data_IF_316779723227
#
_entry.id   IF_316779723227
#
_cell.length_a   1.000
_cell.length_b   1.000
_cell.length_c   1.000
_cell.angle_alpha   90.00
_cell.angle_beta   90.00
_cell.angle_gamma   90.00
#
_symmetry.space_group_name_H-M   'P 1'
#
loop_
_entity.id
_entity.type
_entity.pdbx_description
1 polymer ?
#
# COMPACT_ATOMS: atom_id res chain seq x y z
N UNK A 1 -51.82 21.26 13.08
CA UNK A 1 -50.48 21.73 12.77
C UNK A 1 -50.58 21.21 10.68
N UNK A 2 -50.52 22.42 10.16
CA UNK A 2 -51.05 22.65 8.72
C UNK A 2 -49.57 22.30 7.90
N UNK A 3 -49.32 21.87 7.33
CA UNK A 3 -47.34 21.67 6.58
C UNK A 3 -47.94 22.25 5.52
N UNK A 4 -46.86 23.27 5.21
CA UNK A 4 -46.68 24.23 4.51
C UNK A 4 -46.58 23.71 2.81
N UNK A 5 -47.28 23.82 2.23
CA UNK A 5 -47.45 23.43 0.70
C UNK A 5 -46.26 24.46 -0.10
N UNK A 6 -45.12 23.62 -0.31
CA UNK A 6 -44.03 24.66 -1.35
C UNK A 6 -45.15 24.79 -2.57
N UNK A 7 -45.38 25.75 -3.31
CA UNK A 7 -46.04 25.96 -4.33
C UNK A 7 -44.32 26.31 -5.48
N UNK A 8 -44.17 25.29 -6.47
CA UNK A 8 -43.14 25.30 -7.49
C UNK A 8 -44.02 26.60 -8.70
N UNK A 9 -42.92 27.98 -8.29
CA UNK A 9 -42.94 28.54 -9.73
C UNK A 9 -42.14 28.22 -10.31
N UNK A 10 -42.86 27.82 -11.66
CA UNK A 10 -42.32 27.33 -13.07
C UNK A 10 -41.09 28.14 -13.55
N UNK A 11 -39.97 28.30 -13.19
CA UNK A 11 -38.77 28.86 -14.21
C UNK A 11 -39.41 28.96 -15.48
N UNK A 12 -39.37 30.42 -15.49
CA UNK A 12 -39.92 31.10 -16.55
C UNK A 12 -38.83 30.36 -18.06
N UNK A 13 -38.75 29.66 -18.89
CA UNK A 13 -37.66 29.49 -20.05
C UNK A 13 -37.17 30.73 -21.04
N UNK A 14 -37.93 31.66 -21.11
CA UNK A 14 -37.43 33.20 -21.76
C UNK A 14 -36.47 33.86 -20.95
N UNK A 15 -37.08 33.16 -19.53
CA UNK A 15 -35.86 34.13 -18.08
C UNK A 15 -34.61 33.42 -18.24
N UNK A 16 -33.78 31.68 -18.87
CA UNK A 16 -33.11 31.37 -18.55
C UNK A 16 -32.56 31.64 -20.37
N UNK A 17 -33.56 31.80 -21.23
CA UNK A 17 -32.14 32.31 -22.39
C UNK A 17 -31.72 34.00 -22.23
N UNK A 18 -32.49 35.22 -21.32
CA UNK A 18 -31.32 36.28 -21.36
C UNK A 18 -30.37 35.73 -20.58
N UNK A 19 -29.33 35.73 -21.86
CA UNK A 19 -27.65 36.28 -21.39
C UNK A 19 -27.17 35.89 -20.21
N UNK A 20 -27.04 34.26 -19.77
CA UNK A 20 -25.56 34.64 -19.08
C UNK A 20 -24.65 35.10 -19.55
N UNK A 21 -24.09 35.93 -18.56
CA UNK A 21 -22.58 36.87 -19.42
C UNK A 21 -21.51 35.78 -19.91
N UNK A 22 -21.59 36.22 -21.38
CA UNK A 22 -20.60 35.26 -21.96
C UNK A 22 -19.25 34.90 -20.72
N UNK A 23 -19.08 33.75 -20.49
CA UNK A 23 -17.95 33.57 -19.60
C UNK A 23 -16.57 33.36 -20.49
N UNK A 24 -16.19 34.54 -20.35
CA UNK A 24 -15.08 34.64 -21.08
C UNK A 24 -13.43 33.80 -20.83
N UNK A 25 -13.46 33.65 -19.66
CA UNK A 25 -12.47 32.75 -19.46
C UNK A 25 -12.90 31.00 -18.96
N UNK A 26 -13.43 30.38 -19.81
CA UNK A 26 -13.54 28.77 -19.51
C UNK A 26 -12.22 28.56 -20.62
N UNK A 27 -11.78 27.57 -19.50
CA UNK A 27 -10.58 26.99 -20.35
C UNK A 27 -11.48 25.85 -21.46
N UNK A 28 -10.84 25.75 -22.69
CA UNK A 28 -11.67 25.00 -23.55
C UNK A 28 -11.70 23.22 -22.90
N UNK A 29 -12.72 22.84 -23.76
CA UNK A 29 -12.68 21.17 -23.31
C UNK A 29 -10.79 20.31 -23.07
N UNK A 30 -10.64 20.00 -22.79
CA UNK A 30 -9.48 18.94 -22.58
C UNK A 30 -9.56 18.01 -23.57
N UNK A 31 -8.87 17.43 -24.89
CA UNK A 31 -9.72 16.50 -25.69
C UNK A 31 -9.39 15.22 -25.00
N UNK A 32 -10.55 14.18 -24.85
CA UNK A 32 -10.37 12.89 -24.74
C UNK A 32 -8.89 12.37 -25.24
N UNK A 33 -8.32 12.16 -25.84
CA UNK A 33 -7.02 11.84 -26.29
C UNK A 33 -6.13 12.06 -24.90
N UNK A 34 -6.13 13.18 -24.68
CA UNK A 34 -5.39 13.88 -23.50
C UNK A 34 -5.25 13.43 -22.24
N UNK A 35 -6.46 12.06 -22.52
CA UNK A 35 -6.73 11.70 -20.73
C UNK A 35 -6.27 10.55 -20.42
N UNK A 36 -5.43 9.88 -21.04
CA UNK A 36 -4.39 8.10 -21.02
C UNK A 36 -4.93 7.94 -19.95
N UNK A 37 -4.95 8.81 -18.63
CA UNK A 37 -5.00 8.38 -17.15
C UNK A 37 -6.42 6.89 -17.18
N UNK A 38 -7.57 7.77 -18.37
CA UNK A 38 -8.61 6.76 -18.42
C UNK A 38 -8.82 5.67 -18.56
N UNK A 39 -7.65 5.52 -20.22
CA UNK A 39 -7.29 4.16 -20.48
C UNK A 39 -6.92 3.22 -19.62
N UNK A 40 -7.75 2.00 -19.22
CA UNK A 40 -7.07 0.62 -18.78
C UNK A 40 -6.68 -0.39 -19.91
N UNK A 41 -5.84 -1.08 -19.58
CA UNK A 41 -5.64 -2.30 -19.52
C UNK A 41 -6.56 -3.37 -20.03
N UNK A 42 -6.99 -3.62 -21.39
CA UNK A 42 -8.38 -4.69 -21.35
C UNK A 42 -8.06 -5.71 -22.26
N UNK A 43 -8.92 -6.81 -22.43
CA UNK A 43 -8.64 -8.39 -23.06
C UNK A 43 -7.61 -9.22 -22.47
N UNK A 44 -7.24 -10.16 -23.67
CA UNK A 44 -6.31 -11.06 -22.80
C UNK A 44 -4.71 -11.09 -22.75
N UNK A 45 -4.34 -9.83 -22.40
CA UNK A 45 -3.15 -9.40 -22.25
C UNK A 45 -2.35 -10.47 -21.92
N UNK A 46 -2.32 -11.47 -20.68
CA UNK A 46 -1.88 -12.17 -20.48
C UNK A 46 -1.29 -13.37 -21.36
N UNK A 47 -1.93 -13.44 -22.99
CA UNK A 47 -1.33 -14.23 -23.80
C UNK A 47 -0.22 -14.23 -24.23
N UNK A 48 0.52 -12.67 -23.79
CA UNK A 48 1.85 -12.24 -23.70
C UNK A 48 3.14 -13.55 -22.89
N UNK A 49 2.39 -13.81 -21.62
CA UNK A 49 2.85 -14.87 -21.29
C UNK A 49 2.79 -16.06 -22.04
N UNK A 50 4.43 -16.91 -22.22
CA UNK A 50 4.15 -18.09 -23.36
C UNK A 50 3.25 -19.71 -22.48
N UNK A 51 3.35 -19.65 -21.43
CA UNK A 51 2.80 -20.69 -20.79
C UNK A 51 1.21 -20.52 -20.51
N UNK A 52 0.94 -18.96 -20.93
CA UNK A 52 -0.69 -18.83 -20.73
C UNK A 52 -1.03 -18.48 -22.28
N UNK A 53 -0.69 -18.58 -23.19
CA UNK A 53 -0.66 -18.05 -24.88
C UNK A 53 -2.48 -18.97 -24.85
N UNK A 54 -2.42 -20.11 -24.38
CA UNK A 54 -3.96 -20.39 -24.99
C UNK A 54 -5.22 -20.27 -23.50
N UNK A 55 -4.58 -19.92 -22.90
CA UNK A 55 -5.95 -19.53 -21.37
C UNK A 55 -6.89 -18.69 -21.65
N UNK A 56 -8.24 -19.38 -22.06
CA UNK A 56 -9.15 -18.68 -22.01
C UNK A 56 -9.57 -17.30 -20.22
N UNK A 57 -10.85 -16.83 -20.92
CA UNK A 57 -10.30 -15.71 -19.81
C UNK A 57 -11.36 -16.25 -18.69
N UNK A 58 -12.29 -16.88 -18.98
CA UNK A 58 -13.17 -17.83 -17.93
C UNK A 58 -11.95 -18.50 -16.91
N UNK A 59 -11.09 -18.84 -17.62
CA UNK A 59 -9.69 -19.59 -16.69
C UNK A 59 -9.07 -18.29 -15.90
N UNK A 60 -8.51 -17.94 -16.49
CA UNK A 60 -7.72 -16.38 -16.41
C UNK A 60 -8.13 -15.59 -15.22
N UNK A 61 -9.80 -15.70 -14.86
CA UNK A 61 -10.50 -14.82 -14.24
C UNK A 61 -10.97 -15.74 -13.06
N UNK A 62 -10.35 -17.28 -13.21
CA UNK A 62 -10.72 -17.70 -11.57
C UNK A 62 -9.49 -17.36 -10.62
N UNK A 63 -10.13 -17.16 -9.34
CA UNK A 63 -8.85 -17.03 -8.01
C UNK A 63 -8.21 -17.85 -7.65
N UNK A 64 -8.86 -19.51 -7.95
CA UNK A 64 -8.36 -20.05 -7.27
C UNK A 64 -7.31 -20.78 -8.67
N UNK A 65 -7.36 -20.74 -9.93
CA UNK A 65 -6.51 -20.93 -10.68
C UNK A 65 -5.02 -20.01 -10.66
N UNK A 66 -5.79 -18.74 -10.60
CA UNK A 66 -4.33 -17.52 -10.16
C UNK A 66 -3.27 -17.96 -8.87
N UNK A 67 -3.95 -18.33 -7.65
CA UNK A 67 -3.28 -18.95 -6.44
C UNK A 67 -2.53 -20.18 -7.08
N UNK A 68 -2.89 -21.16 -7.57
CA UNK A 68 -2.36 -22.11 -7.84
C UNK A 68 -1.51 -22.48 -8.65
N UNK A 69 -1.30 -21.27 -9.88
CA UNK A 69 -0.34 -20.93 -11.07
C UNK A 69 0.75 -20.21 -10.12
N UNK A 70 0.65 -19.59 -8.82
CA UNK A 70 1.24 -18.35 -8.90
C UNK A 70 2.88 -18.65 -8.79
N UNK A 71 3.70 -17.85 -8.97
CA UNK A 71 5.33 -18.08 -9.32
C UNK A 71 5.68 -17.81 -8.05
N UNK A 72 6.62 -19.18 -7.44
CA UNK A 72 6.50 -19.31 -6.24
C UNK A 72 8.25 -19.63 -6.24
N UNK A 73 9.25 -19.88 -7.12
CA UNK A 73 10.39 -20.50 -7.38
C UNK A 73 10.90 -19.26 -8.69
N UNK A 74 11.97 -20.10 -9.18
CA UNK A 74 12.82 -19.60 -9.86
C UNK A 74 12.79 -20.34 -11.37
N UNK A 75 12.43 -21.96 -10.95
CA UNK A 75 11.91 -22.88 -12.15
C UNK A 75 10.38 -22.35 -12.32
N UNK A 76 9.48 -22.33 -11.59
CA UNK A 76 7.97 -21.93 -12.20
C UNK A 76 8.16 -20.62 -12.56
N UNK A 77 9.15 -19.27 -12.22
CA UNK A 77 9.02 -18.53 -13.38
C UNK A 77 9.90 -18.93 -14.65
N UNK A 78 10.96 -19.72 -14.81
CA UNK A 78 11.55 -20.03 -16.04
C UNK A 78 10.51 -20.75 -16.83
N UNK A 79 9.73 -21.75 -16.23
CA UNK A 79 8.16 -22.39 -16.99
C UNK A 79 7.17 -21.35 -17.57
N UNK A 80 7.31 -20.11 -16.78
CA UNK A 80 6.16 -19.14 -17.05
C UNK A 80 6.84 -18.54 -18.35
N UNK A 81 7.83 -18.03 -18.06
CA UNK A 81 8.40 -17.01 -19.15
C UNK A 81 9.58 -17.42 -20.53
N UNK A 82 9.51 -19.33 -20.37
CA UNK A 82 10.40 -19.59 -21.51
C UNK A 82 11.25 -18.73 -22.15
N UNK A 83 11.33 -18.53 -23.59
CA UNK A 83 12.23 -17.51 -24.04
C UNK A 83 11.76 -16.23 -24.34
N UNK A 84 10.87 -16.01 -23.52
CA UNK A 84 10.28 -14.31 -23.58
C UNK A 84 11.46 -13.17 -22.93
N UNK A 85 12.23 -13.80 -22.55
CA UNK A 85 13.66 -12.89 -21.71
C UNK A 85 15.13 -13.82 -21.97
N UNK A 86 16.00 -13.16 -22.12
CA UNK A 86 17.60 -13.95 -21.77
C UNK A 86 17.74 -14.95 -20.78
N UNK A 87 18.35 -15.88 -21.06
CA UNK A 87 19.16 -16.67 -20.00
C UNK A 87 20.06 -15.84 -18.91
N UNK A 88 20.45 -14.86 -19.56
CA UNK A 88 21.16 -14.10 -18.87
C UNK A 88 20.72 -13.46 -17.21
N UNK A 89 19.34 -12.69 -18.12
CA UNK A 89 18.64 -12.02 -16.74
C UNK A 89 17.31 -13.09 -15.77
N UNK A 90 17.35 -14.35 -16.80
CA UNK A 90 16.79 -15.62 -15.70
C UNK A 90 17.53 -15.71 -14.56
N UNK A 91 19.16 -15.73 -14.79
CA UNK A 91 20.09 -15.91 -13.91
C UNK A 91 20.07 -14.83 -12.77
N UNK A 92 19.71 -13.55 -13.52
CA UNK A 92 19.87 -12.92 -12.65
C UNK A 92 18.94 -12.79 -11.43
N UNK A 93 18.00 -12.78 -11.91
CA UNK A 93 16.16 -13.09 -10.69
C UNK A 93 16.38 -14.42 -9.91
N UNK A 94 17.18 -15.35 -10.65
CA UNK A 94 17.68 -16.35 -9.92
C UNK A 94 18.59 -16.15 -8.69
N UNK A 95 19.57 -15.35 -8.96
CA UNK A 95 20.62 -14.60 -7.79
C UNK A 95 19.67 -13.84 -6.63
N UNK A 96 19.10 -12.96 -7.31
CA UNK A 96 17.86 -11.94 -6.86
C UNK A 96 17.02 -12.94 -5.57
N UNK A 97 16.46 -13.83 -6.24
CA UNK A 97 15.12 -14.76 -5.32
C UNK A 97 16.58 -14.75 -3.75
N UNK A 98 17.91 -15.34 -4.12
CA UNK A 98 18.30 -16.03 -2.82
C UNK A 98 19.36 -14.71 -1.97
N UNK A 99 19.14 -13.56 -2.70
CA UNK A 99 19.78 -12.65 -1.58
C UNK A 99 18.44 -11.78 -1.18
N UNK A 100 16.96 -11.96 -1.17
CA UNK A 100 15.73 -11.10 -0.95
C UNK A 100 15.51 -11.39 0.82
N UNK A 101 15.55 -10.62 1.57
CA UNK A 101 14.92 -11.19 2.74
C UNK A 101 13.65 -11.35 2.68
N UNK A 102 12.50 -11.39 1.90
CA UNK A 102 10.96 -11.23 1.62
C UNK A 102 10.97 -12.56 0.04
N UNK A 103 9.98 -13.55 0.51
CA UNK A 103 10.11 -14.83 -0.35
C UNK A 103 9.33 -14.69 -1.35
N UNK A 104 9.58 -14.86 -2.76
CA UNK A 104 9.31 -14.67 -4.03
C UNK A 104 7.74 -15.08 -3.71
N UNK A 105 6.44 -14.43 -4.45
CA UNK A 105 4.75 -15.11 -4.82
C UNK A 105 4.57 -13.90 -5.45
N UNK A 106 4.43 -14.25 -6.82
CA UNK A 106 3.64 -13.55 -7.86
C UNK A 106 2.17 -14.32 -8.23
N UNK A 107 1.53 -13.82 -8.52
CA UNK A 107 -0.05 -14.25 -9.22
C UNK A 107 0.52 -14.23 -10.65
N UNK A 108 -0.10 -15.05 -11.50
CA UNK A 108 -0.35 -15.19 -12.84
C UNK A 108 -0.87 -13.49 -13.57
N UNK A 109 -1.89 -12.39 -12.64
CA UNK A 109 -2.18 -11.50 -13.29
C UNK A 109 -1.27 -10.65 -13.37
N UNK A 110 -0.39 -10.35 -12.32
CA UNK A 110 0.56 -9.66 -11.81
C UNK A 110 1.51 -9.88 -12.67
N UNK A 111 2.12 -11.14 -12.85
CA UNK A 111 3.50 -11.21 -14.00
C UNK A 111 2.61 -11.11 -15.55
N UNK A 112 1.35 -11.40 -15.62
CA UNK A 112 1.18 -10.79 -16.77
C UNK A 112 0.75 -9.29 -17.18
N UNK A 113 1.21 -7.84 -16.44
CA UNK A 113 1.13 -7.20 -16.40
C UNK A 113 2.50 -6.35 -16.71
N UNK A 114 3.72 -6.54 -16.21
CA UNK A 114 5.06 -6.51 -16.87
C UNK A 114 5.52 -6.31 -17.74
N UNK A 115 5.75 -5.41 -18.42
CA UNK A 115 6.91 -5.38 -19.54
C UNK A 115 7.97 -6.00 -19.49
N UNK A 116 7.98 -7.34 -20.23
CA UNK A 116 9.04 -7.56 -20.32
C UNK A 116 9.71 -7.44 -21.63
N UNK A 117 9.24 -6.23 -22.41
CA UNK A 117 10.40 -6.28 -23.67
C UNK A 117 11.54 -5.00 -22.92
N UNK A 118 11.15 -4.68 -21.70
CA UNK A 118 11.91 -3.75 -20.62
C UNK A 118 11.79 -3.90 -19.29
N UNK A 119 12.25 -5.25 -18.74
CA UNK A 119 11.65 -5.73 -17.34
C UNK A 119 12.44 -5.14 -16.41
N UNK A 120 13.32 -4.26 -16.43
CA UNK A 120 14.72 -4.25 -15.95
C UNK A 120 14.47 -3.10 -14.72
N UNK A 121 13.29 -1.60 -16.30
CA UNK A 121 12.84 -0.56 -15.84
C UNK A 121 11.30 -0.53 -15.05
N UNK A 122 10.71 -1.89 -15.56
CA UNK A 122 9.53 -1.63 -15.11
C UNK A 122 9.05 -1.55 -13.81
N UNK A 123 7.57 -1.01 -13.34
CA UNK A 123 8.15 -0.48 -12.13
C UNK A 123 7.07 -1.61 -11.05
N UNK A 124 6.38 -2.69 -12.34
CA UNK A 124 5.44 -3.63 -11.19
C UNK A 124 6.65 -4.99 -11.29
N UNK A 125 7.46 -5.48 -12.05
CA UNK A 125 8.66 -6.17 -11.67
C UNK A 125 9.85 -5.58 -10.41
N UNK A 126 10.10 -4.70 -10.30
CA UNK A 126 10.76 -3.80 -9.17
C UNK A 126 10.19 -4.04 -7.83
N UNK A 127 9.06 -3.75 -7.95
CA UNK A 127 7.76 -4.53 -6.17
C UNK A 127 8.33 -5.91 -6.17
N UNK A 128 8.29 -6.47 -6.92
CA UNK A 128 7.39 -8.08 -6.55
C UNK A 128 9.21 -9.10 -6.90
N UNK A 129 9.67 -8.97 -8.06
CA UNK A 129 10.87 -9.42 -8.55
C UNK A 129 12.27 -8.85 -8.61
N UNK A 130 13.13 -9.51 -7.64
CA UNK A 130 14.43 -8.82 -7.09
C UNK A 130 15.14 -9.78 -8.49
N UNK A 131 15.81 -8.32 -8.84
CA UNK A 131 17.28 -8.54 -10.06
C UNK A 131 18.42 -8.25 -8.55
N UNK A 132 19.31 -9.48 -8.71
CA UNK A 132 20.79 -9.58 -7.89
C UNK A 132 21.56 -8.37 -7.95
N UNK A 133 21.65 -7.97 -9.96
CA UNK A 133 22.30 -6.48 -10.16
C UNK A 133 21.82 -5.34 -9.78
N UNK A 134 20.47 -5.31 -9.42
CA UNK A 134 20.11 -3.83 -8.96
C UNK A 134 19.70 -3.40 -7.95
N UNK A 135 20.29 -4.67 -6.99
CA UNK A 135 19.93 -4.81 -5.38
C UNK A 135 21.25 -3.87 -4.84
N UNK A 136 20.90 -2.47 -4.10
CA UNK A 136 21.81 -1.72 -3.88
C UNK A 136 22.44 -2.58 -2.34
N UNK A 137 23.56 -1.92 -1.72
CA UNK A 137 24.26 -2.26 -0.26
C UNK A 137 22.73 -1.86 0.72
N UNK A 138 22.19 -1.98 1.72
CA UNK A 138 21.58 -1.44 2.79
C UNK A 138 22.21 -0.51 3.34
N UNK A 139 21.37 0.70 3.66
CA UNK A 139 21.91 1.91 4.41
C UNK A 139 22.49 1.07 6.26
N UNK A 140 22.93 1.23 6.65
CA UNK A 140 23.35 0.39 8.05
C UNK A 140 22.14 1.09 8.94
N UNK A 141 21.30 1.73 8.91
CA UNK A 141 19.85 1.80 9.91
C UNK A 141 18.86 1.16 9.39
N UNK A 142 19.42 0.53 8.18
CA UNK A 142 17.98 0.06 8.07
C UNK A 142 17.88 -1.27 8.72
N UNK A 143 16.44 -2.29 9.16
CA UNK A 143 16.29 -3.32 10.04
C UNK A 143 15.21 -3.93 9.59
N UNK A 144 14.35 -5.41 10.05
CA UNK A 144 14.01 -6.16 9.46
C UNK A 144 12.32 -5.70 10.26
N UNK A 145 12.37 -5.15 11.68
CA UNK A 145 11.06 -4.60 12.02
C UNK A 145 11.42 -2.72 12.61
N UNK A 146 11.64 -2.17 11.17
CA UNK A 146 11.96 -1.07 10.78
C UNK A 146 10.51 -0.26 12.03
N UNK A 147 9.52 -0.06 12.71
CA UNK A 147 9.17 0.37 13.02
C UNK A 147 8.55 -0.48 14.19
N UNK A 148 9.33 -1.35 15.04
CA UNK A 148 9.41 -1.49 16.02
C UNK A 148 7.87 -2.24 16.76
N UNK A 149 7.38 -2.97 15.41
CA UNK A 149 6.04 -3.47 15.80
C UNK A 149 5.65 -4.40 17.09
N UNK A 150 6.81 -5.43 18.00
CA UNK A 150 7.11 -6.28 18.26
C UNK A 150 6.96 -5.54 20.01
N UNK A 151 7.34 -4.16 19.79
CA UNK A 151 7.86 -3.79 20.83
C UNK A 151 6.53 -2.80 21.40
N UNK A 152 5.59 -3.13 20.64
CA UNK A 152 4.53 -2.17 20.75
C UNK A 152 3.49 -3.59 20.88
N UNK A 153 3.76 -4.68 21.35
CA UNK A 153 3.13 -5.87 21.05
C UNK A 153 2.21 -6.04 22.58
N UNK A 154 1.47 -5.93 22.87
CA UNK A 154 0.88 -6.37 24.52
C UNK A 154 0.69 -8.34 24.43
N UNK A 155 0.06 -8.42 22.61
CA UNK A 155 -0.49 -9.49 23.00
C UNK A 155 -0.33 -10.29 22.26
N UNK A 156 0.19 -11.82 21.32
CA UNK A 156 0.48 -11.93 20.54
C UNK A 156 -0.35 -11.94 19.16
N UNK A 157 -0.30 -11.53 17.89
CA UNK A 157 -0.55 -10.83 17.17
C UNK A 157 -2.15 -9.21 17.24
N UNK A 158 -1.09 -8.72 18.02
CA UNK A 158 -1.90 -7.08 18.52
C UNK A 158 -0.85 -6.32 18.55
N UNK A 159 -0.68 -5.35 17.63
CA UNK A 159 -0.09 -3.79 17.70
C UNK A 159 -0.54 -2.86 18.13
N UNK A 160 -0.04 -1.66 19.47
CA UNK A 160 -0.98 -1.04 20.58
C UNK A 160 -0.03 0.18 20.39
N UNK A 161 0.00 0.49 19.51
CA UNK A 161 1.16 1.71 18.99
C UNK A 161 0.77 3.21 19.51
N UNK A 162 -1.00 3.29 19.32
CA UNK A 162 -1.24 4.75 19.09
C UNK A 162 -2.49 4.94 20.30
N UNK A 163 -3.01 6.12 20.75
CA UNK A 163 -4.02 5.91 22.13
C UNK A 163 -5.30 4.94 21.54
N UNK A 164 -5.70 5.62 20.77
CA UNK A 164 -7.05 4.93 19.98
C UNK A 164 -7.08 4.13 19.30
N UNK A 165 -6.27 3.10 18.65
CA UNK A 165 -6.20 2.35 17.76
C UNK A 165 -5.08 1.32 17.49
N UNK A 166 -5.40 -0.22 17.10
CA UNK A 166 -4.29 -0.71 17.46
C UNK A 166 -4.67 -1.93 15.83
N UNK A 167 -3.18 -2.11 15.88
CA UNK A 167 -3.08 -3.52 14.36
C UNK A 167 -3.77 -5.13 15.06
N UNK A 168 -4.37 -6.24 14.60
CA UNK A 168 -4.65 -6.83 14.47
C UNK A 168 -3.97 -8.04 13.33
N UNK A 169 -3.29 -8.16 13.84
CA UNK A 169 -2.11 -9.35 12.55
C UNK A 169 -3.16 -10.82 12.72
N UNK A 170 -3.70 -11.07 12.25
CA UNK A 170 -4.91 -12.30 12.19
C UNK A 170 -3.94 -13.47 11.30
N UNK A 171 -3.08 -13.27 10.32
CA UNK A 171 -2.83 -14.15 9.61
C UNK A 171 -1.08 -13.68 9.13
N UNK A 172 -0.45 -14.74 8.51
CA UNK A 172 0.91 -14.44 7.90
C UNK A 172 1.38 -14.75 6.52
N UNK A 173 0.40 -15.02 5.80
CA UNK A 173 0.39 -14.83 4.45
C UNK A 173 -0.56 -14.13 3.71
N UNK A 174 0.13 -13.57 2.49
CA UNK A 174 -0.78 -13.31 1.22
C UNK A 174 -0.80 -13.45 0.13
N UNK A 175 -1.50 -13.09 -0.93
CA UNK A 175 -1.49 -13.59 -2.30
C UNK A 175 -0.84 -13.62 -3.10
N UNK A 176 0.31 -12.12 -2.53
CA UNK A 176 1.87 -12.06 -3.45
C UNK A 176 2.28 -11.16 -2.31
N UNK A 177 3.46 -11.87 -2.41
CA UNK A 177 4.65 -10.82 -1.37
C UNK A 177 5.53 -9.97 -1.80
N UNK A 178 5.52 -8.39 -1.05
CA UNK A 178 5.71 -7.25 -1.96
C UNK A 178 7.48 -7.15 -1.29
N UNK A 179 8.48 -7.34 -1.96
CA UNK A 179 9.68 -6.73 -1.84
C UNK A 179 9.88 -6.15 -0.62
N UNK A 180 9.22 -4.88 -0.59
CA UNK A 180 9.26 -3.75 0.55
C UNK A 180 8.37 -3.93 1.57
N UNK A 181 7.98 -5.16 1.72
CA UNK A 181 6.87 -5.61 3.03
C UNK A 181 7.67 -4.95 4.28
N UNK A 182 6.98 -4.00 5.15
CA UNK A 182 7.66 -3.92 6.59
C UNK A 182 7.68 -4.71 7.82
N UNK A 183 7.08 -6.09 7.57
CA UNK A 183 6.35 -6.75 8.19
C UNK A 183 7.54 -8.33 7.27
N UNK A 184 8.42 -8.42 6.49
CA UNK A 184 9.51 -9.14 6.46
C UNK A 184 9.95 -10.07 7.42
N UNK A 185 10.03 -9.70 8.14
CA UNK A 185 10.46 -10.25 9.60
C UNK A 185 9.23 -11.71 10.45
N UNK A 186 8.53 -11.40 9.32
CA UNK A 186 7.07 -12.40 10.20
C UNK A 186 6.27 -12.73 8.55
N UNK A 187 6.05 -12.32 7.84
CA UNK A 187 5.16 -12.38 6.66
C UNK A 187 6.12 -13.12 5.87
N UNK A 188 4.84 -14.27 5.14
CA UNK A 188 6.04 -15.38 4.05
C UNK A 188 6.51 -16.64 4.68
N UNK A 189 7.27 -17.37 3.96
CA UNK A 189 7.99 -18.43 3.99
C UNK A 189 9.40 -17.88 4.41
N UNK A 190 10.21 -18.83 4.99
CA UNK A 190 11.79 -18.38 5.41
C UNK A 190 12.54 -18.11 4.03
N UNK A 191 13.25 -17.14 4.17
CA UNK A 191 14.63 -16.96 2.89
C UNK A 191 15.65 -17.61 3.44
N UNK A 192 16.68 -17.59 2.71
CA UNK A 192 18.15 -17.52 3.20
C UNK A 192 18.53 -16.39 4.01
N UNK A 193 18.30 -15.27 3.53
CA UNK A 193 18.37 -14.41 4.95
C UNK A 193 17.58 -13.81 6.00
N UNK A 194 16.62 -14.50 5.68
CA UNK A 194 15.61 -14.39 7.24
C UNK A 194 14.33 -15.38 7.77
N UNK A 195 14.79 -15.83 8.95
CA UNK A 195 14.30 -17.42 9.71
C UNK A 195 12.99 -16.14 10.16
N UNK A 196 11.68 -16.38 9.94
CA UNK A 196 10.55 -15.50 9.84
C UNK A 196 9.97 -16.16 11.48
N UNK A 197 9.66 -14.75 12.00
CA UNK A 197 8.60 -15.53 13.37
C UNK A 197 7.37 -15.22 13.14
N UNK A 198 7.12 -16.56 13.72
CA UNK A 198 5.91 -17.61 13.04
C UNK A 198 4.81 -16.23 14.18
N UNK A 199 3.16 -15.84 12.89
CA UNK A 199 2.65 -15.30 13.75
C UNK A 199 1.32 -16.23 13.22
N UNK A 200 1.44 -17.78 13.02
CA UNK A 200 0.45 -18.64 13.10
C UNK A 200 -0.97 -18.41 13.30
N UNK A 201 -2.12 -17.79 12.29
CA UNK A 201 -3.17 -17.58 12.81
C UNK A 201 -3.77 -19.08 13.76
N UNK A 202 -3.96 -18.74 14.79
CA UNK A 202 -4.27 -19.67 15.82
C UNK A 202 -6.02 -18.93 15.87
N UNK A 203 -6.81 -19.96 15.70
CA UNK A 203 -8.34 -19.22 16.63
C UNK A 203 -8.16 -19.04 17.94
N UNK A 204 -7.18 -19.52 18.73
CA UNK A 204 -6.83 -18.90 20.16
C UNK A 204 -6.19 -17.55 20.36
N UNK A 205 -5.21 -17.30 19.18
CA UNK A 205 -4.76 -15.83 19.30
C UNK A 205 -5.77 -15.11 18.60
N UNK A 206 -6.98 -15.11 17.94
CA UNK A 206 -7.62 -13.98 17.84
C UNK A 206 -8.90 -13.99 18.92
N UNK A 207 -8.71 -15.42 20.25
CA UNK A 207 -10.05 -14.69 21.08
C UNK A 207 -9.39 -13.67 21.98
N UNK A 208 -7.98 -14.42 21.91
CA UNK A 208 -6.98 -12.90 22.83
C UNK A 208 -6.44 -11.68 22.81
N UNK A 209 -6.93 -11.56 21.46
CA UNK A 209 -6.79 -9.98 20.80
C UNK A 209 -8.00 -9.29 20.81
N UNK A 210 -9.12 -10.39 20.85
CA UNK A 210 -10.63 -9.77 20.90
C UNK A 210 -10.75 -9.38 22.64
N UNK A 211 -10.12 -10.76 22.95
CA UNK A 211 -10.35 -10.10 24.45
C UNK A 211 -9.69 -8.73 25.43
N UNK A 212 -8.40 -8.54 24.54
CA UNK A 212 -7.63 -7.06 24.82
C UNK A 212 -8.18 -6.28 24.39
N UNK A 213 -8.69 -6.18 23.10
CA UNK A 213 -9.75 -4.77 22.82
C UNK A 213 -11.04 -4.71 23.75
N UNK A 214 -11.66 -5.68 24.49
CA UNK A 214 -12.96 -5.87 24.74
C UNK A 214 -12.57 -5.00 25.87
N UNK A 215 -11.56 -4.89 26.84
CA UNK A 215 -10.80 -4.77 27.86
C UNK A 215 -10.34 -3.15 27.81
N UNK A 216 -10.30 -2.43 26.24
CA UNK A 216 -9.50 -1.60 26.16
C UNK A 216 -10.78 -0.17 25.61
N UNK A 217 -11.49 0.44 26.63
CA UNK A 217 -12.21 1.28 26.12
C UNK A 217 -12.05 2.59 25.15
N UNK A 218 -10.64 3.16 25.30
CA UNK A 218 -9.87 3.43 24.44
C UNK A 218 -9.44 3.37 22.94
N UNK A 219 -9.91 1.84 23.11
CA UNK A 219 -9.79 1.83 21.45
C UNK A 219 -10.78 1.94 21.07
N UNK A 220 -10.83 2.63 19.90
CA UNK A 220 -11.80 2.88 18.78
C UNK A 220 -11.68 2.66 17.53
N UNK A 221 -10.47 1.98 17.15
CA UNK A 221 -10.51 1.83 15.78
C UNK A 221 -9.06 0.48 15.61
N UNK A 222 -9.67 -0.79 15.11
CA UNK A 222 -9.04 -1.59 14.40
C UNK A 222 -9.14 -1.82 13.49
N UNK A 223 -6.97 -1.72 13.18
CA UNK A 223 -6.57 -2.38 11.88
C UNK A 223 -6.47 -4.22 11.50
N UNK A 224 -7.40 -4.77 11.31
CA UNK A 224 -7.20 -5.90 10.51
C UNK A 224 -6.20 -6.28 9.53
N UNK A 225 -5.24 -6.48 9.87
CA UNK A 225 -3.95 -6.97 8.79
C UNK A 225 -3.23 -8.16 9.54
N UNK A 226 -1.67 -7.98 9.08
CA UNK A 226 -0.86 -9.00 9.46
C UNK A 226 -0.02 -9.57 8.16
N UNK A 227 0.01 -10.81 7.31
CA UNK A 227 -0.07 -10.83 6.25
C UNK A 227 -1.19 -9.93 4.96
N UNK A 228 -2.26 -11.17 4.42
CA UNK A 228 -3.09 -10.22 3.69
C UNK A 228 -4.75 -10.24 3.81
N UNK A 229 -5.65 -9.78 4.52
CA UNK A 229 -7.10 -10.43 5.06
C UNK A 229 -7.62 -11.28 3.72
N UNK A 230 -7.34 -10.60 2.42
CA UNK A 230 -7.55 -11.80 0.99
C UNK A 230 -7.61 -13.24 1.28
N UNK A 231 -6.22 -13.06 2.01
CA UNK A 231 -6.34 -15.18 2.62
C UNK A 231 -7.34 -15.39 3.29
N UNK A 232 -8.14 -14.62 4.08
CA UNK A 232 -9.14 -14.98 5.06
C UNK A 232 -10.22 -15.74 4.27
N UNK A 233 -10.75 -17.10 4.95
CA UNK A 233 -12.25 -17.91 4.16
C UNK A 233 -13.02 -16.67 4.76
N UNK A 234 -14.49 -17.01 3.96
CA UNK A 234 -15.38 -16.22 4.59
C UNK A 234 -15.96 -16.51 5.57
N UNK A 235 -15.81 -17.69 5.93
CA UNK A 235 -16.04 -17.72 8.06
C UNK A 235 -15.71 -16.85 8.93
N UNK A 236 -14.00 -16.63 8.50
CA UNK A 236 -13.14 -16.32 9.46
C UNK A 236 -13.21 -14.63 9.20
N UNK A 237 -13.64 -14.07 8.01
CA UNK A 237 -13.98 -12.59 7.74
C UNK A 237 -14.96 -12.08 8.56
N UNK A 238 -16.40 -12.81 8.64
CA UNK A 238 -17.34 -12.91 9.68
C UNK A 238 -16.89 -12.77 10.65
N UNK A 239 -16.65 -13.94 11.06
CA UNK A 239 -16.21 -14.57 13.01
C UNK A 239 -15.34 -12.72 13.50
N UNK A 240 -14.24 -12.57 12.34
CA UNK A 240 -13.23 -11.49 13.19
C UNK A 240 -14.38 -9.97 13.26
N UNK A 241 -14.98 -9.87 12.28
CA UNK A 241 -16.16 -8.98 11.81
C UNK A 241 -17.20 -8.50 12.70
N UNK A 242 -17.64 -9.68 12.92
CA UNK A 242 -18.80 -9.71 14.02
C UNK A 242 -18.48 -9.45 15.26
N UNK A 243 -17.20 -10.04 15.61
CA UNK A 243 -16.72 -10.16 17.03
C UNK A 243 -16.39 -8.65 17.35
N UNK A 244 -15.28 -8.12 16.62
CA UNK A 244 -14.94 -6.20 16.50
C UNK A 244 -16.38 -5.55 16.49
N UNK A 245 -17.17 -6.24 16.00
CA UNK A 245 -18.92 -4.85 16.06
C UNK A 245 -19.73 -5.35 16.89
N UNK A 246 -19.04 -6.27 17.63
CA UNK A 246 -19.93 -6.64 19.34
C UNK A 246 -18.93 -5.69 20.50
N UNK A 247 -18.24 -5.05 19.83
CA UNK A 247 -17.50 -4.60 20.72
C UNK A 247 -18.15 -2.99 21.01
N UNK A 248 -18.84 -2.55 22.51
CA UNK A 248 -19.15 -0.83 22.21
C UNK A 248 -18.81 -0.33 21.36
N UNK A 249 -17.42 0.02 22.15
CA UNK A 249 -16.19 1.49 21.86
C UNK A 249 -15.78 1.06 20.29
N UNK A 250 -15.76 -0.04 20.02
CA UNK A 250 -14.85 0.24 18.56
C UNK A 250 -15.92 0.87 17.59
N UNK A 251 -15.64 1.80 16.94
CA UNK A 251 -16.20 2.79 16.22
C UNK A 251 -16.07 2.34 14.27
N UNK A 252 -15.09 2.00 14.23
CA UNK A 252 -14.45 1.64 13.07
C UNK A 252 -13.21 0.47 12.96
N UNK A 253 -13.48 0.05 12.03
CA UNK A 253 -12.43 -1.61 11.68
C UNK A 253 -12.30 -1.05 10.31
N UNK A 254 -10.88 -1.51 9.93
CA UNK A 254 -9.75 -1.43 8.35
C UNK A 254 -9.83 -3.13 8.11
N UNK A 255 -10.24 -3.44 6.62
CA UNK A 255 -9.76 -4.39 6.41
C UNK A 255 -8.62 -4.12 5.27
N UNK A 256 -7.37 -4.48 5.36
CA UNK A 256 -6.15 -4.07 4.80
C UNK A 256 -6.03 -5.53 4.12
N UNK A 257 -5.93 -4.86 2.82
CA UNK A 257 -5.60 -5.73 1.71
C UNK A 257 -5.03 -5.48 0.13
N UNK A 258 -3.77 -5.81 -0.53
CA UNK A 258 -3.21 -6.01 -1.84
C UNK A 258 -4.18 -6.47 -2.48
N UNK A 259 -5.09 -7.55 -2.33
CA UNK A 259 -5.81 -8.26 -3.29
C UNK A 259 -6.79 -7.35 -4.72
N UNK A 260 -6.88 -6.37 -4.48
CA UNK A 260 -7.28 -5.92 -5.17
C UNK A 260 -6.45 -5.59 -6.62
N UNK A 261 -5.30 -4.87 -6.22
CA UNK A 261 -3.98 -4.42 -7.29
C UNK A 261 -3.53 -5.84 -7.90
N UNK A 262 -3.94 -7.27 -7.32
CA UNK A 262 -2.78 -7.98 -7.25
C UNK A 262 -3.31 -9.67 -7.67
N UNK A 263 -4.79 -9.17 -7.35
CA UNK A 263 -5.46 -10.61 -7.80
C UNK A 263 -6.74 -10.23 -7.88
N UNK A 264 -7.44 -9.24 -8.47
CA UNK A 264 -8.45 -8.40 -8.62
C UNK A 264 -10.03 -9.20 -8.75
N UNK A 265 -9.49 -10.72 -9.74
CA UNK A 265 -10.29 -11.89 -9.95
C UNK A 265 -11.10 -12.52 -8.96
N UNK A 266 -10.71 -12.46 -7.89
CA UNK A 266 -11.25 -13.05 -5.78
C UNK A 266 -12.17 -12.45 -6.01
N UNK A 267 -12.21 -10.37 -6.35
CA UNK A 267 -13.88 -9.85 -5.79
C UNK A 267 -14.40 -10.48 -7.25
N UNK A 268 -14.19 -11.31 -8.27
CA UNK A 268 -15.21 -11.10 -9.09
C UNK A 268 -15.89 -12.98 -9.19
N UNK A 269 -14.92 -13.72 -8.46
CA UNK A 269 -15.46 -15.20 -8.76
C UNK A 269 -15.35 -15.87 -7.68
N UNK A 270 -15.07 -14.86 -6.33
CA UNK A 270 -15.07 -15.44 -4.51
C UNK A 270 -16.42 -14.90 -4.52
N UNK A 271 -17.71 -15.73 -4.64
CA UNK A 271 -18.74 -14.54 -4.23
C UNK A 271 -18.97 -14.95 -2.62
N UNK A 272 -18.66 -16.02 -1.67
CA UNK A 272 -18.98 -16.25 -0.34
C UNK A 272 -17.67 -15.67 0.71
N UNK A 273 -16.99 -14.58 -0.17
CA UNK A 273 -15.68 -14.06 0.31
C UNK A 273 -16.32 -12.77 0.23
N UNK A 274 -16.93 -12.32 -0.97
CA UNK A 274 -17.38 -10.72 -0.91
C UNK A 274 -18.79 -10.17 -0.18
N UNK A 275 -19.63 -11.70 -0.01
CA UNK A 275 -20.52 -11.89 0.70
C UNK A 275 -20.20 -11.42 2.07
N UNK A 276 -19.50 -12.39 2.55
CA UNK A 276 -19.17 -12.18 3.78
C UNK A 276 -18.40 -10.40 4.08
N UNK A 277 -18.34 -9.93 3.82
CA UNK A 277 -16.84 -8.88 3.56
C UNK A 277 -18.70 -7.61 3.41
N UNK A 278 -18.95 -7.82 2.40
CA UNK A 278 -20.61 -7.25 2.97
C UNK A 278 -21.19 -7.47 4.24
N UNK A 279 -21.35 -8.44 4.28
CA UNK A 279 -22.42 -8.79 5.33
C UNK A 279 -21.56 -7.93 6.76
N UNK A 280 -20.68 -7.68 7.22
CA UNK A 280 -19.96 -7.12 7.93
C UNK A 280 -19.99 -5.55 7.52
N UNK A 281 -19.69 -5.23 6.78
CA UNK A 281 -20.05 -3.73 6.08
C UNK A 281 -21.51 -2.94 6.40
N UNK A 282 -22.48 -3.55 6.07
CA UNK A 282 -24.07 -3.79 6.66
C UNK A 282 -24.52 -3.28 7.65
N UNK A 283 -23.44 -4.54 8.61
CA UNK A 283 -24.27 -5.13 9.95
C UNK A 283 -23.43 -3.72 10.62
N UNK A 284 -21.80 -3.23 9.90
CA UNK A 284 -21.25 -1.87 10.66
C UNK A 284 -22.33 -0.49 10.12
N UNK A 285 -22.77 -0.40 9.50
CA UNK A 285 -23.54 0.39 9.10
C UNK A 285 -25.03 0.75 10.26
N UNK A 286 -25.64 -0.09 10.19
CA UNK A 286 -26.82 -0.63 11.09
C UNK A 286 -26.85 -0.35 12.63
N UNK A 287 -25.43 -0.26 13.11
CA UNK A 287 -24.29 -0.07 14.11
C UNK A 287 -24.13 1.44 14.55
N UNK A 288 -23.80 1.98 13.54
CA UNK A 288 -23.25 3.03 13.11
C UNK A 288 -22.19 3.07 13.06
N UNK A 289 -21.08 2.33 12.52
CA UNK A 289 -19.64 2.16 12.89
C UNK A 289 -19.00 1.61 11.29
N UNK A 290 -18.24 2.37 11.14
CA UNK A 290 -17.43 2.63 9.94
C UNK A 290 -16.73 1.27 9.63
N UNK A 291 -16.84 0.79 8.82
CA UNK A 291 -16.17 -0.77 7.98
C UNK A 291 -15.28 -0.60 6.96
N UNK A 292 -14.07 -0.01 6.46
CA UNK A 292 -13.49 -0.01 5.25
C UNK A 292 -12.58 -0.90 4.58
N UNK A 293 -12.28 -0.98 3.40
CA UNK A 293 -11.16 -1.78 2.81
C UNK A 293 -10.22 -0.82 2.97
N UNK A 294 -8.68 -0.84 3.13
CA UNK A 294 -7.50 -0.41 2.92
C UNK A 294 -6.78 -1.07 2.06
N UNK A 295 -6.83 -0.59 1.12
CA UNK A 295 -6.30 -1.28 -0.24
C UNK A 295 -4.61 -0.64 -0.68
N UNK A 296 -3.69 -1.31 -1.12
CA UNK A 296 -2.42 -0.99 -1.49
C UNK A 296 -2.28 -0.88 -2.75
N UNK A 297 -2.46 0.19 -3.72
CA UNK A 297 -2.13 0.34 -5.12
C UNK A 297 -0.45 0.95 -5.39
N UNK A 298 0.48 0.99 -5.58
CA UNK A 298 1.72 1.55 -5.75
C UNK A 298 1.80 2.41 -7.25
N UNK A 299 1.45 1.84 -8.63
CA UNK A 299 1.96 2.20 -9.54
C UNK A 299 0.49 1.87 -10.71
N UNK A 300 -0.18 3.04 -11.86
CA UNK A 300 -1.02 3.38 -12.25
C UNK A 300 -1.07 1.93 -13.11
N UNK A 301 -0.50 1.05 -13.80
CA UNK A 301 -0.18 -0.09 -14.07
C UNK A 301 -1.00 -1.80 -13.38
N UNK A 302 -0.97 -1.06 -11.82
CA UNK A 302 -1.79 -2.30 -10.99
C UNK A 302 -3.34 -1.66 -11.68
N UNK A 303 -3.72 -0.98 -12.12
CA UNK A 303 -5.33 -0.60 -12.74
C UNK A 303 -5.68 -0.59 -13.90
N UNK A 304 -6.43 -2.18 -14.08
CA UNK A 304 -7.04 -2.58 -15.42
C UNK A 304 -8.20 -2.43 -15.42
N UNK A 305 -9.01 -2.67 -16.34
CA UNK A 305 -10.51 -2.89 -16.53
C UNK A 305 -10.75 -4.18 -15.42
N UNK A 306 -10.00 -4.87 -15.58
CA UNK A 306 -10.37 -6.23 -14.56
C UNK A 306 -10.57 -5.28 -13.24
N UNK A 307 -9.61 -4.74 -12.56
CA UNK A 307 -9.42 -4.19 -11.41
C UNK A 307 -10.88 -3.18 -11.59
N UNK A 308 -11.37 -2.84 -12.23
CA UNK A 308 -12.17 -1.45 -12.39
C UNK A 308 -13.52 -2.31 -12.21
N UNK A 309 -13.83 -3.38 -12.66
CA UNK A 309 -14.87 -4.45 -12.48
C UNK A 309 -14.81 -4.64 -11.22
N UNK A 310 -13.51 -5.45 -10.67
CA UNK A 310 -13.60 -6.11 -9.28
C UNK A 310 -13.89 -4.89 -8.11
N UNK A 311 -13.61 -3.88 -8.26
CA UNK A 311 -13.73 -2.62 -7.56
C UNK A 311 -14.90 -1.92 -7.28
N UNK A 312 -15.40 -1.98 -8.19
CA UNK A 312 -16.77 -1.32 -8.66
C UNK A 312 -18.09 -2.32 -8.13
N UNK A 313 -17.72 -4.15 -8.04
CA UNK A 313 -18.62 -4.45 -7.37
C UNK A 313 -18.53 -4.68 -5.82
N UNK A 314 -17.54 -4.28 -5.40
CA UNK A 314 -17.43 -3.47 -3.67
C UNK A 314 -18.19 -2.24 -3.59
N UNK A 315 -18.24 -1.29 -4.14
CA UNK A 315 -18.52 -0.17 -4.23
C UNK A 315 -20.25 -0.25 -4.68
N UNK A 316 -20.59 -1.14 -5.69
CA UNK A 316 -21.72 -1.33 -6.06
C UNK A 316 -22.55 -1.85 -4.40
N UNK A 317 -21.93 -2.89 -3.45
CA UNK A 317 -22.48 -3.33 -2.44
C UNK A 317 -22.44 -1.98 -1.08
N UNK A 318 -21.55 -0.95 -1.05
CA UNK A 318 -21.13 0.02 -0.32
C UNK A 318 -20.26 -0.18 0.53
N UNK A 319 -19.75 -0.87 -0.29
CA UNK A 319 -18.12 -0.97 0.59
C UNK A 319 -17.30 0.30 0.44
N UNK A 320 -16.28 1.11 0.99
CA UNK A 320 -15.65 2.08 0.54
C UNK A 320 -14.19 1.52 0.33
N UNK A 321 -13.57 1.97 -0.32
CA UNK A 321 -11.91 1.97 -0.48
C UNK A 321 -11.22 3.17 -0.36
N UNK A 322 -10.31 2.99 0.42
CA UNK A 322 -9.23 4.24 0.14
C UNK A 322 -7.40 3.05 0.14
N UNK A 323 -7.02 3.75 -0.61
CA UNK A 323 -5.55 3.77 -1.14
C UNK A 323 -4.29 4.40 0.42
N UNK A 324 -3.63 3.32 0.47
CA UNK A 324 -2.36 3.61 1.00
C UNK A 324 -1.07 3.62 -0.16
N UNK A 325 -0.29 4.06 -0.29
CA UNK A 325 0.60 4.25 -1.20
C UNK A 325 1.95 3.54 -0.93
N UNK A 326 3.63 3.42 -1.28
CA UNK A 326 4.46 3.47 -0.84
C UNK A 326 5.07 4.17 -2.02
N UNK A 327 6.06 5.40 -1.63
CA UNK A 327 7.14 6.05 -2.32
C UNK A 327 7.81 5.04 -2.94
N UNK A 328 8.07 4.59 -4.36
CA UNK A 328 9.16 3.77 -4.39
C UNK A 328 10.11 4.13 -5.78
N UNK A 329 11.34 4.22 -5.69
CA UNK A 329 12.09 4.51 -6.89
C UNK A 329 11.91 4.01 -7.83
N UNK A 330 11.57 4.88 -9.37
CA UNK A 330 11.19 3.84 -10.53
C UNK A 330 10.39 3.20 -10.45
N UNK A 331 9.20 3.30 -9.61
CA UNK A 331 7.82 2.88 -9.39
C UNK A 331 6.92 4.30 -9.56
N UNK A 332 7.14 5.05 -8.59
CA UNK A 332 6.18 6.68 -8.86
C UNK A 332 6.39 7.52 -8.23
N UNK A 333 8.03 7.90 -8.43
CA UNK A 333 8.58 8.76 -7.88
C UNK A 333 8.97 9.88 -8.73
N UNK A 334 7.97 9.74 -10.21
CA UNK A 334 8.18 10.49 -11.05
C UNK A 334 6.94 11.89 -10.65
N UNK A 335 6.88 13.05 -11.18
CA UNK A 335 5.33 13.76 -10.78
C UNK A 335 4.62 12.87 -12.08
N UNK A 336 4.94 12.41 -12.92
CA UNK A 336 3.64 12.06 -13.78
C UNK A 336 3.09 10.51 -13.37
N UNK A 337 4.28 9.64 -13.04
CA UNK A 337 3.56 8.25 -12.50
C UNK A 337 2.62 8.62 -11.15
N UNK A 338 3.04 9.48 -10.27
CA UNK A 338 2.25 9.69 -9.13
C UNK A 338 0.82 10.30 -9.27
N UNK A 339 0.55 11.39 -10.03
CA UNK A 339 -0.40 12.17 -10.83
C UNK A 339 -1.10 11.21 -11.30
N UNK A 340 -0.63 10.12 -12.06
CA UNK A 340 -1.50 8.87 -13.11
C UNK A 340 -2.01 8.24 -12.05
N UNK A 341 -1.56 7.53 -11.17
CA UNK A 341 -2.15 6.89 -9.95
C UNK A 341 -3.04 7.50 -9.22
N UNK A 342 -2.91 8.67 -8.48
CA UNK A 342 -3.98 9.36 -8.23
C UNK A 342 -5.19 9.78 -9.07
N UNK A 343 -4.86 10.00 -10.31
CA UNK A 343 -6.17 10.30 -10.90
C UNK A 343 -7.18 8.64 -11.37
N UNK A 344 -5.96 7.71 -11.36
CA UNK A 344 -6.26 6.48 -12.12
C UNK A 344 -6.83 5.72 -10.72
N UNK A 345 -6.42 5.64 -9.19
CA UNK A 345 -7.32 5.66 -8.09
C UNK A 345 -8.95 6.14 -7.72
N UNK A 346 -8.94 7.70 -8.04
CA UNK A 346 -10.11 8.02 -7.98
C UNK A 346 -11.42 8.04 -9.14
N UNK A 347 -10.60 7.38 -9.94
CA UNK A 347 -11.08 7.24 -11.29
C UNK A 347 -12.11 6.15 -11.10
N UNK A 348 -11.37 5.00 -10.43
CA UNK A 348 -12.23 4.33 -10.12
C UNK A 348 -13.14 3.76 -8.85
N UNK A 349 -13.00 4.74 -8.39
CA UNK A 349 -13.95 5.19 -6.67
C UNK A 349 -12.75 4.45 -5.62
N UNK A 350 -11.63 4.26 -5.73
CA UNK A 350 -10.52 4.29 -4.70
C UNK A 350 -10.29 4.85 -4.01
N UNK A 351 -10.50 6.19 -2.91
CA UNK A 351 -9.78 6.99 -2.50
C UNK A 351 -8.46 7.29 -2.09
N UNK A 352 -7.40 7.99 -2.67
CA UNK A 352 -6.25 8.23 -1.98
C UNK A 352 -5.95 8.37 -1.19
N UNK A 353 -5.83 7.93 0.10
CA UNK A 353 -5.57 8.31 1.25
C UNK A 353 -4.00 8.79 1.75
N UNK A 354 -3.12 7.84 1.58
CA UNK A 354 -1.97 7.87 2.08
C UNK A 354 -0.70 7.82 1.06
N UNK A 355 0.15 8.63 0.81
CA UNK A 355 1.65 7.69 0.02
C UNK A 355 2.64 7.88 1.52
N UNK A 356 3.30 6.70 1.71
CA UNK A 356 3.96 6.42 2.44
C UNK A 356 5.58 7.06 2.13
N UNK A 357 6.46 7.82 2.79
CA UNK A 357 7.52 7.58 2.37
C UNK A 357 8.47 6.08 2.62
N UNK A 358 9.04 5.54 2.19
CA UNK A 358 10.06 4.42 1.84
C UNK A 358 9.78 4.03 3.11
N UNK A 359 9.66 2.79 4.36
CA UNK A 359 9.96 2.37 5.63
C UNK A 359 11.87 1.78 5.43
N UNK A 360 12.47 2.05 6.60
CA UNK A 360 13.88 1.56 6.84
C UNK A 360 13.67 0.42 6.62
N UNK A 361 13.33 -0.70 5.40
CA UNK A 361 13.62 -1.98 5.61
C UNK A 361 14.59 -2.56 5.06
N UNK A 362 15.44 -3.64 5.65
CA UNK A 362 16.71 -4.17 4.89
C UNK A 362 16.15 -4.85 3.88
N UNK A 363 17.33 -5.27 2.89
CA UNK A 363 16.57 -5.55 1.28
C UNK A 363 16.12 -4.57 0.49
N UNK A 364 15.79 -3.23 0.57
CA UNK A 364 15.21 -2.63 0.06
C UNK A 364 15.58 -1.21 -0.36
N UNK A 365 17.18 -1.14 -0.11
CA UNK A 365 17.38 0.24 -0.50
C UNK A 365 17.60 1.11 -1.86
N UNK A 366 17.28 0.27 -2.77
CA UNK A 366 17.05 0.56 -4.02
C UNK A 366 15.83 1.06 -4.60
N UNK A 367 14.89 0.29 -3.57
CA UNK A 367 13.60 1.36 -3.81
C UNK A 367 13.27 2.41 -2.91
N UNK A 368 14.26 3.08 -1.79
CA UNK A 368 13.97 3.75 -1.43
C UNK A 368 13.99 4.99 -2.05
N UNK A 369 13.14 6.54 -1.79
CA UNK A 369 13.67 7.85 -2.10
C UNK A 369 13.54 8.57 -1.18
N UNK A 370 14.67 9.80 -1.21
CA UNK A 370 14.90 10.84 -0.49
C UNK A 370 13.25 11.55 0.08
N UNK A 371 13.68 11.95 1.45
CA UNK A 371 12.38 12.60 1.96
C UNK A 371 12.07 14.50 1.00
N UNK A 372 13.15 14.96 0.27
CA UNK A 372 13.18 15.74 -0.51
C UNK A 372 12.25 15.59 -1.77
N UNK A 373 12.75 14.70 -2.24
CA UNK A 373 11.52 13.74 -3.29
C UNK A 373 10.59 13.60 -3.32
N UNK A 374 10.20 13.54 -1.93
CA UNK A 374 8.81 13.29 -1.48
C UNK A 374 8.28 14.18 -1.22
N UNK A 375 8.57 15.85 -0.81
CA UNK A 375 8.29 16.46 -0.56
C UNK A 375 7.81 17.78 -1.68
N UNK A 376 8.83 17.28 -3.13
CA UNK A 376 8.99 17.53 -4.38
C UNK A 376 7.31 17.04 -4.91
N UNK A 377 7.75 15.88 -4.61
CA UNK A 377 6.10 14.98 -5.38
C UNK A 377 4.66 15.59 -4.67
N UNK A 378 4.46 15.79 -3.64
CA UNK A 378 3.86 16.52 -2.78
C UNK A 378 3.21 17.97 -3.51
N UNK A 379 4.14 18.65 -3.56
CA UNK A 379 3.87 19.99 -4.70
C UNK A 379 2.96 19.64 -5.61
N UNK A 380 3.11 18.72 -6.54
CA UNK A 380 3.22 18.48 -7.59
C UNK A 380 1.67 17.73 -7.95
N UNK A 381 1.28 17.14 -6.93
CA UNK A 381 0.33 16.38 -6.16
C UNK A 381 -1.13 17.44 -6.26
N UNK A 382 -0.43 18.21 -5.22
CA UNK A 382 -1.34 19.01 -4.49
C UNK A 382 -1.87 20.00 -6.02
N UNK A 383 -3.26 19.84 -5.86
CA UNK A 383 -3.99 20.80 -6.91
C UNK A 383 -4.70 20.20 -8.37
N UNK A 384 -3.65 18.73 -8.88
CA UNK A 384 -4.10 18.53 -10.15
C UNK A 384 -5.63 17.26 -10.10
N UNK A 385 -6.09 17.76 -8.69
CA UNK A 385 -7.80 17.12 -8.09
C UNK A 385 -8.16 17.09 -7.47
N UNK A 386 -9.14 17.06 -7.02
CA UNK A 386 -10.23 17.35 -5.85
C UNK A 386 -9.81 17.06 -4.58
N UNK A 387 -9.57 18.13 -3.67
CA UNK A 387 -8.63 18.13 -2.54
C UNK A 387 -9.23 16.80 -2.16
N UNK A 388 -10.21 16.63 -2.03
CA UNK A 388 -10.99 14.72 -1.43
C UNK A 388 -9.86 13.75 -1.68
N UNK A 389 -9.22 13.85 -3.26
CA UNK A 389 -8.78 12.78 -4.13
C UNK A 389 -7.40 13.21 -4.00
N UNK A 390 -6.53 14.14 -2.97
CA UNK A 390 -5.06 14.16 -2.67
C UNK A 390 -5.14 13.53 -1.81
N UNK A 391 -4.04 12.64 -1.61
CA UNK A 391 -3.93 11.69 -0.56
C UNK A 391 -2.45 12.63 0.14
N UNK A 392 -2.92 12.51 1.54
CA UNK A 392 -1.75 12.72 2.55
C UNK A 392 -0.15 12.22 2.22
N UNK A 393 0.39 12.69 2.00
CA UNK A 393 2.23 12.65 1.91
C UNK A 393 2.94 12.27 3.54
N UNK A 394 3.33 10.92 4.14
CA UNK A 394 3.27 10.52 5.52
C UNK A 394 4.75 10.22 5.56
N UNK A 395 5.47 10.32 6.62
CA UNK A 395 6.79 9.55 7.00
C UNK A 395 5.90 8.56 8.61
N UNK A 396 6.71 6.83 8.17
CA UNK A 396 5.94 6.41 9.29
C UNK A 396 7.31 6.36 10.60
N UNK A 397 7.79 7.17 11.42
CA UNK A 397 8.43 7.35 12.08
C UNK A 397 9.59 6.10 13.14
N UNK A 398 10.62 5.55 12.02
CA UNK A 398 10.85 4.25 12.63
C UNK A 398 11.22 4.21 14.74
N UNK A 399 11.28 3.04 14.31
CA UNK A 399 10.92 2.64 15.99
C UNK A 399 9.96 3.12 17.08
N UNK A 400 8.64 3.23 16.22
CA UNK A 400 7.43 3.50 16.80
C UNK A 400 7.09 4.74 17.02
N UNK A 401 7.34 5.58 16.08
CA UNK A 401 6.94 7.55 16.35
C UNK A 401 5.21 7.61 15.65
N UNK A 402 5.19 6.68 14.58
CA UNK A 402 3.90 6.33 13.88
C UNK A 402 4.08 7.56 12.89
N UNK A 403 3.01 7.94 12.06
CA UNK A 403 2.50 8.26 11.14
C UNK A 403 2.95 10.19 11.61
N UNK A 404 3.70 10.75 10.82
CA UNK A 404 3.83 11.94 10.73
C UNK A 404 4.00 12.65 9.50
N UNK A 405 3.05 13.70 9.39
CA UNK A 405 2.98 14.75 8.18
C UNK A 405 4.71 14.77 7.59
N UNK A 406 4.88 14.47 6.67
CA UNK A 406 6.01 14.90 5.61
C UNK A 406 7.02 15.46 6.19
N UNK A 407 6.54 17.08 6.04
CA UNK A 407 7.08 18.30 6.60
C UNK A 407 7.24 19.05 8.06
N UNK A 408 6.39 17.39 9.14
CA UNK A 408 6.61 17.57 10.69
C UNK A 408 8.21 17.60 11.31
N UNK A 409 8.81 17.72 10.63
CA UNK A 409 10.16 17.32 11.21
C UNK A 409 11.19 18.24 11.88
N UNK A 410 11.33 18.44 12.97
CA UNK A 410 12.18 18.98 13.90
C UNK A 410 13.25 19.93 13.22
N UNK A 411 14.03 18.95 12.42
CA UNK A 411 15.15 18.99 12.08
C UNK A 411 15.36 17.99 10.75
N UNK A 412 16.23 18.45 9.80
CA UNK A 412 16.38 17.72 8.53
C UNK A 412 17.50 18.85 7.78
N UNK A 413 18.29 17.62 8.07
CA UNK A 413 19.70 17.93 7.18
C UNK A 413 20.04 17.15 5.77
N UNK A 414 19.87 17.64 5.07
CA UNK A 414 19.71 17.40 3.44
C UNK A 414 21.60 16.91 2.48
N UNK A 415 22.09 17.35 3.73
CA UNK A 415 23.44 16.70 3.33
C UNK A 415 23.60 15.22 3.78
N UNK A 416 23.61 15.05 5.05
CA UNK A 416 23.75 13.75 5.60
C UNK A 416 22.48 12.75 5.55
N UNK A 417 21.27 13.38 5.14
CA UNK A 417 19.99 12.73 4.77
C UNK A 417 19.36 12.12 5.91
N UNK A 418 20.05 13.04 7.59
CA UNK A 418 19.28 12.84 8.56
C UNK A 418 17.86 13.92 9.04
N UNK A 419 16.60 13.09 9.44
CA UNK A 419 15.90 13.91 10.07
C UNK A 419 15.68 13.50 10.85
N UNK A 420 14.79 14.28 11.94
CA UNK A 420 14.22 13.96 13.41
C UNK A 420 12.91 14.71 13.64
N UNK A 421 11.86 13.91 14.04
CA UNK A 421 10.90 13.82 13.91
C UNK A 421 10.56 13.43 15.69
N UNK A 422 9.50 14.40 16.46
CA UNK A 422 8.42 13.89 17.46
C UNK A 422 7.35 13.11 17.50
N UNK A 423 6.66 12.53 18.36
CA UNK A 423 5.46 12.20 18.27
C UNK A 423 4.81 12.34 19.53
N UNK A 424 4.19 13.04 19.76
CA UNK A 424 4.23 13.90 21.12
C UNK A 424 2.19 13.03 21.61
N UNK A 425 1.90 12.61 20.85
CA UNK A 425 0.83 11.97 21.36
C UNK A 425 0.84 10.35 21.19
N UNK A 426 1.69 9.95 20.40
CA UNK A 426 2.54 8.56 20.38
C UNK A 426 3.24 7.92 21.85
N UNK A 427 4.42 8.51 21.84
CA UNK A 427 5.75 8.77 22.67
C UNK A 427 5.94 9.95 22.94
N UNK A 428 5.22 10.59 23.96
CA UNK A 428 5.90 12.30 24.65
C UNK A 428 7.52 11.76 24.64
N UNK A 429 8.14 13.01 24.42
CA UNK A 429 9.58 13.08 24.54
C UNK A 429 10.91 12.04 24.05
N UNK A 430 10.29 11.56 23.24
CA UNK A 430 11.22 11.04 22.40
C UNK A 430 11.09 11.29 21.11
N UNK A 431 12.76 11.22 20.19
CA UNK A 431 13.26 11.92 19.11
C UNK A 431 13.03 10.70 18.22
N UNK A 432 12.55 10.85 16.82
CA UNK A 432 12.49 9.65 16.18
C UNK A 432 13.55 10.00 14.89
N UNK A 433 14.08 9.19 14.55
CA UNK A 433 15.26 9.46 13.20
C UNK A 433 14.79 8.63 12.02
N UNK A 434 14.58 9.63 11.01
CA UNK A 434 14.30 8.81 9.26
C UNK A 434 15.50 8.98 8.96
N UNK A 435 16.07 8.63 7.54
CA UNK A 435 17.47 8.30 6.85
C UNK A 435 16.96 8.40 5.37
N UNK A 436 17.86 9.38 4.65
CA UNK A 436 17.92 9.41 3.33
C UNK A 436 18.36 7.77 2.23
N UNK A 437 18.36 7.53 1.23
CA UNK A 437 19.31 6.73 0.93
C UNK A 437 19.98 6.82 0.58
N UNK A 438 21.49 6.40 0.76
CA UNK A 438 22.96 6.42 0.67
C UNK A 438 23.44 7.02 -0.44
N UNK A 439 22.51 6.49 -2.10
CA UNK A 439 22.93 6.91 -3.40
C UNK A 439 23.03 8.80 -3.47
N UNK A 440 21.67 9.27 -2.82
CA UNK A 440 21.63 10.21 -2.75
C UNK A 440 22.81 11.56 -2.43
N UNK A 441 23.47 10.72 -1.33
CA UNK A 441 24.92 11.53 -0.85
C UNK A 441 25.90 11.38 -1.49
N UNK A 442 26.43 12.71 -1.28
CA UNK A 442 28.04 12.54 -1.66
C UNK A 442 28.87 11.21 -1.67
N UNK A 443 30.08 10.91 -2.88
CA UNK A 443 30.54 9.59 -2.09
C UNK A 443 31.47 9.88 -0.77
N UNK A 444 31.49 11.42 -0.20
CA UNK A 444 32.76 11.37 1.22
C UNK A 444 31.60 10.95 2.58
N UNK A 445 30.47 11.27 2.29
CA UNK A 445 29.30 10.96 2.97
C UNK A 445 29.04 8.97 2.87
N UNK A 446 28.59 8.82 2.17
CA UNK A 446 28.51 7.51 1.77
C UNK A 446 29.83 6.93 2.66
N UNK A 447 30.99 6.90 2.32
CA UNK A 447 32.00 6.23 3.27
C UNK A 447 31.93 7.21 4.79
N UNK A 448 31.73 7.97 4.90
CA UNK A 448 31.35 8.55 6.14
C UNK A 448 29.91 7.61 7.09
N UNK A 449 29.01 6.91 6.34
CA UNK A 449 28.03 6.06 6.80
C UNK A 449 28.18 4.44 7.12
N UNK A 450 29.57 4.46 6.48
CA UNK A 450 29.97 3.26 6.62
C UNK A 450 31.06 3.19 8.10
N UNK A 451 31.46 4.49 8.38
CA UNK A 451 32.17 4.05 9.69
C UNK A 451 31.20 4.58 10.86
N UNK A 452 31.37 3.57 12.03
CA UNK A 452 30.66 3.53 13.18
C UNK A 452 30.46 4.70 14.02
N UNK A 453 32.04 6.15 14.09
CA UNK A 453 32.58 6.77 14.65
C UNK A 453 31.69 8.08 14.07
N UNK A 454 31.63 7.86 12.60
CA UNK A 454 31.06 9.13 11.51
C UNK A 454 29.47 9.39 11.71
N UNK A 455 29.07 7.73 11.96
CA UNK A 455 27.64 7.90 12.06
C UNK A 455 27.24 8.32 13.42
N UNK A 456 28.06 8.14 14.29
CA UNK A 456 27.09 8.66 15.41
C UNK A 456 27.60 10.42 15.69
N UNK A 457 28.22 10.46 14.93
CA UNK A 457 28.94 12.00 15.00
C UNK A 457 27.88 13.13 14.25
N UNK A 458 27.24 12.04 13.23
CA UNK A 458 25.85 12.57 12.38
C UNK A 458 24.50 12.85 12.90
N UNK A 459 23.93 11.54 13.63
CA UNK A 459 23.10 11.39 14.15
C UNK A 459 23.38 12.46 15.14
N UNK A 460 24.34 12.15 16.76
CA UNK A 460 23.81 13.42 17.79
C UNK A 460 24.15 14.70 17.16
N UNK A 461 24.92 14.98 15.67
CA UNK A 461 24.47 16.65 15.35
C UNK A 461 22.99 16.29 14.93
N UNK A 462 22.27 15.77 14.55
CA UNK A 462 20.68 16.22 14.22
C UNK A 462 20.11 16.68 15.14
N UNK A 463 20.26 15.49 16.38
CA UNK A 463 19.70 15.25 17.22
C UNK A 463 19.92 16.39 18.28
N UNK A 464 21.27 17.35 18.20
CA UNK A 464 21.34 18.49 19.14
C UNK A 464 20.95 19.50 18.11
N UNK A 465 20.66 19.54 16.97
CA UNK A 465 19.95 20.52 16.48
C UNK A 465 18.41 20.86 16.48
N UNK A 466 18.09 19.75 16.51
CA UNK A 466 16.41 19.74 16.85
C UNK A 466 16.23 19.53 18.46
N UNK A 467 16.96 19.40 19.52
CA UNK A 467 16.73 20.19 20.70
C UNK A 467 16.87 21.46 20.63
N UNK A 468 17.77 22.43 19.90
CA UNK A 468 17.85 23.72 20.23
C UNK A 468 16.92 24.30 19.59
N UNK A 469 15.54 23.93 18.88
CA UNK A 469 14.61 24.43 18.44
C UNK A 469 13.92 25.06 19.77
#
# INVERSE_FOLDING_TARGET
>A
MTTPTFVETPLDPARAAAAAPAIQHLKPPVDPANLAWRELLDGPFWHKIPAWKEIDEATFLDHRWQDKHAITSPKKLVAALQDLVSPTFLADIEAGFHRAPMAVRISPYLLSLIDWDDPVADPLRRQFLPIASQLEPNHPMLTLDSLAEQEDSPVPGVTHRYPDKALFLVLDTCPVYCRFCTRSYAVGTDTDEVEKVAFKAKQGRWADAIRYFSERPELEDIVISGGDTYRLKASQVREIGHALLNIPHIRRMRFATKGPAVMPMKLLTDDAWVDALTDVVERGRRLHKDVVVHTHFNNANEITAITERAVGRLVERGVHLRNQTVLQRGVNDTPEAMVKLVKRLAYINVHPYYVFSHDLVMGCEDLRTSLDRAMHLEKRVRGVTAGYNTPTFVVDAPGGGGKRDLHSWEHYDRETGVSVYTAPAVKPGKLFLYFDPLRGLSPQLQADWSDPIRQKEMVDAALAAAKGR
#
